data_IF_624745722211
#
_entry.id   IF_624745722211
#
_cell.length_a   1.000
_cell.length_b   1.000
_cell.length_c   1.000
_cell.angle_alpha   90.00
_cell.angle_beta   90.00
_cell.angle_gamma   90.00
#
_symmetry.space_group_name_H-M   'P 1'
#
loop_
_entity.id
_entity.type
_entity.pdbx_description
1 polymer ?
#
# COMPACT_ATOMS: atom_id res chain seq x y z
N UNK A 1 43.40 -17.07 17.94
CA UNK A 1 42.10 -17.32 18.51
C UNK A 1 41.12 -16.31 18.02
N UNK A 2 41.89 -15.73 16.55
CA UNK A 2 41.17 -14.76 16.28
C UNK A 2 40.18 -15.02 14.79
N UNK A 3 39.86 -16.35 14.12
CA UNK A 3 39.17 -16.25 13.24
C UNK A 3 37.74 -17.26 13.64
N UNK A 4 37.46 -17.51 15.19
CA UNK A 4 36.43 -17.79 15.22
C UNK A 4 35.42 -16.05 15.88
N UNK A 5 35.75 -14.93 15.97
CA UNK A 5 34.67 -14.15 15.89
C UNK A 5 34.39 -13.97 14.69
N UNK A 6 35.38 -13.52 13.36
CA UNK A 6 35.15 -12.97 12.25
C UNK A 6 33.90 -13.97 11.75
N UNK A 7 33.74 -15.03 11.77
CA UNK A 7 33.05 -15.89 11.23
C UNK A 7 31.56 -15.68 12.15
N UNK A 8 31.43 -15.43 13.47
CA UNK A 8 30.39 -15.56 13.70
C UNK A 8 29.30 -13.88 13.88
N UNK A 9 30.13 -12.90 13.26
CA UNK A 9 30.16 -11.38 13.54
C UNK A 9 29.43 -11.36 11.77
N UNK A 10 30.26 -11.84 11.22
CA UNK A 10 29.73 -12.41 9.64
C UNK A 10 28.46 -13.43 9.30
N UNK A 11 27.81 -14.26 10.11
CA UNK A 11 26.50 -14.90 10.28
C UNK A 11 25.61 -13.82 10.85
N UNK A 12 26.14 -13.09 11.91
CA UNK A 12 24.89 -12.05 12.39
C UNK A 12 24.54 -11.56 11.66
N UNK A 13 25.53 -10.46 10.91
CA UNK A 13 24.93 -9.56 10.05
C UNK A 13 24.70 -9.64 8.58
N UNK A 14 24.31 -11.44 8.21
CA UNK A 14 23.53 -12.31 7.21
C UNK A 14 22.33 -12.05 7.71
N UNK A 15 22.31 -12.70 9.00
CA UNK A 15 20.57 -13.19 9.63
C UNK A 15 20.17 -11.80 9.49
N UNK A 16 20.55 -10.74 10.13
CA UNK A 16 20.30 -9.51 10.82
C UNK A 16 19.80 -8.57 9.33
N UNK A 17 20.42 -8.92 8.36
CA UNK A 17 20.07 -8.27 6.77
C UNK A 17 19.18 -8.78 6.37
N UNK A 18 19.21 -10.21 6.64
CA UNK A 18 17.96 -10.94 6.37
C UNK A 18 16.55 -10.73 6.82
N UNK A 19 16.41 -10.57 7.99
CA UNK A 19 15.39 -10.27 8.97
C UNK A 19 15.15 -8.71 8.61
N UNK A 20 15.58 -7.55 8.14
CA UNK A 20 15.81 -6.37 7.52
C UNK A 20 14.92 -6.39 6.45
N UNK A 21 15.79 -7.40 6.21
CA UNK A 21 14.44 -6.95 4.32
C UNK A 21 13.14 -7.91 4.17
N UNK A 22 13.42 -9.05 5.21
CA UNK A 22 11.77 -9.65 4.98
C UNK A 22 10.70 -8.55 5.69
N UNK A 23 11.45 -7.89 6.80
CA UNK A 23 10.57 -7.26 7.29
C UNK A 23 10.36 -5.73 6.13
N UNK A 24 10.98 -5.07 5.61
CA UNK A 24 11.27 -4.67 4.90
C UNK A 24 10.05 -4.97 3.73
N UNK A 25 9.91 -5.91 2.90
CA UNK A 25 9.32 -6.54 1.89
C UNK A 25 7.77 -6.94 2.72
N UNK A 26 7.55 -7.39 3.71
CA UNK A 26 6.42 -7.33 4.39
C UNK A 26 5.47 -5.82 4.63
N UNK A 27 6.37 -4.83 4.62
CA UNK A 27 5.70 -3.86 4.91
C UNK A 27 5.59 -3.19 3.57
N UNK A 28 6.25 -3.25 2.40
CA UNK A 28 5.75 -2.79 1.40
C UNK A 28 4.60 -3.89 0.52
N UNK A 29 4.98 -5.13 0.78
CA UNK A 29 3.79 -5.61 -0.23
C UNK A 29 2.58 -5.62 0.62
N UNK A 30 2.43 -4.81 2.11
CA UNK A 30 1.17 -5.03 3.34
C UNK A 30 0.65 -3.08 2.35
N UNK A 31 1.57 -2.30 2.23
CA UNK A 31 1.04 -1.07 1.83
C UNK A 31 0.44 -1.14 0.22
N UNK A 32 1.51 -2.01 -1.06
CA UNK A 32 1.17 -1.93 -2.28
C UNK A 32 -0.20 -2.75 -1.98
N UNK A 33 -0.78 -3.89 -1.08
CA UNK A 33 -2.19 -4.64 -1.15
C UNK A 33 -3.15 -3.37 -0.74
N UNK A 34 -2.77 -2.75 0.31
CA UNK A 34 -3.57 -1.68 0.74
C UNK A 34 -4.09 -0.73 -0.35
N UNK A 35 -3.17 0.09 -1.17
CA UNK A 35 -3.61 0.79 -2.14
C UNK A 35 -3.94 0.05 -3.20
N UNK A 36 -3.64 -1.05 -3.65
CA UNK A 36 -4.56 -1.70 -5.04
C UNK A 36 -5.75 -2.09 -4.31
N UNK A 37 -6.56 -2.23 -3.47
CA UNK A 37 -7.74 -2.66 -2.93
C UNK A 37 -8.09 -1.16 -2.53
N UNK A 38 -7.54 -0.79 -2.14
CA UNK A 38 -7.80 1.13 -2.19
C UNK A 38 -8.44 1.95 -3.51
N UNK A 39 -7.60 1.94 -4.38
CA UNK A 39 -7.74 2.71 -5.64
C UNK A 39 -8.60 1.72 -6.81
N UNK A 40 -8.47 0.12 -6.51
CA UNK A 40 -9.74 -0.32 -7.22
C UNK A 40 -11.27 -0.25 -6.68
N UNK A 41 -11.05 0.58 -6.12
CA UNK A 41 -12.67 1.46 -5.76
C UNK A 41 -12.95 2.59 -6.36
N UNK A 42 -11.86 3.10 -7.24
CA UNK A 42 -12.29 4.21 -8.22
C UNK A 42 -11.79 3.66 -9.68
N UNK A 43 -11.95 2.50 -9.70
CA UNK A 43 -11.63 1.92 -10.95
C UNK A 43 -10.53 2.08 -11.77
N UNK A 44 -9.25 2.66 -10.62
CA UNK A 44 -8.20 2.39 -10.93
C UNK A 44 -7.02 1.63 -10.96
N UNK A 45 -6.19 1.37 -12.01
CA UNK A 45 -5.26 0.23 -11.59
C UNK A 45 -3.78 0.93 -10.99
N UNK A 46 -2.77 -0.08 -10.01
CA UNK A 46 -2.14 0.66 -9.37
C UNK A 46 -0.76 1.43 -10.85
N UNK A 47 -0.94 0.63 -11.83
CA UNK A 47 0.17 0.95 -13.18
C UNK A 47 -0.40 2.70 -13.33
N UNK A 48 -1.73 2.68 -13.54
CA UNK A 48 -2.09 4.32 -14.18
C UNK A 48 -1.29 5.16 -13.15
N UNK A 49 -1.53 5.29 -11.65
CA UNK A 49 -1.52 5.90 -10.64
C UNK A 49 -0.03 5.86 -11.07
N UNK A 50 0.96 5.52 -11.43
CA UNK A 50 2.30 5.61 -11.09
C UNK A 50 3.04 6.04 -9.63
N UNK A 51 2.43 5.20 -8.68
CA UNK A 51 2.71 6.14 -7.31
C UNK A 51 4.05 6.13 -6.73
N UNK A 52 4.66 6.93 -6.28
CA UNK A 52 6.07 6.48 -5.96
C UNK A 52 6.29 5.16 -5.05
N UNK A 53 7.51 4.70 -5.10
CA UNK A 53 7.70 3.37 -4.36
C UNK A 53 7.78 3.65 -2.56
N UNK A 54 7.78 5.21 -2.29
CA UNK A 54 8.24 5.46 -1.22
C UNK A 54 6.30 5.50 -0.76
N UNK A 55 5.55 5.75 -1.20
CA UNK A 55 4.18 5.76 -0.35
C UNK A 55 4.08 4.34 -0.17
N UNK A 56 3.87 3.24 -0.54
CA UNK A 56 4.02 1.82 -0.46
C UNK A 56 4.40 1.78 1.44
N UNK A 57 5.32 2.26 1.39
CA UNK A 57 5.71 1.81 3.37
C UNK A 57 4.78 2.92 3.63
N UNK A 58 4.61 4.24 3.34
CA UNK A 58 3.71 5.15 4.48
C UNK A 58 2.17 4.02 4.23
N UNK A 59 1.44 3.34 3.31
CA UNK A 59 0.56 2.95 3.21
C UNK A 59 0.58 1.66 4.17
N UNK A 60 1.77 0.95 4.29
CA UNK A 60 1.98 -0.66 5.16
C UNK A 60 1.88 0.22 6.43
N UNK A 61 2.57 1.30 6.79
CA UNK A 61 2.92 1.82 8.30
C UNK A 61 1.45 2.24 8.25
N UNK A 62 0.77 2.45 8.00
CA UNK A 62 -0.60 3.30 8.09
C UNK A 62 -1.73 1.98 8.52
N UNK A 63 -1.12 0.51 7.96
CA UNK A 63 -2.06 -0.86 7.96
C UNK A 63 -1.49 -1.20 9.37
N UNK A 64 -0.37 -1.18 9.65
CA UNK A 64 0.53 -1.40 10.97
C UNK A 64 0.13 -0.62 12.08
N UNK A 65 -0.32 0.86 11.71
CA UNK A 65 -0.68 1.85 13.09
C UNK A 65 -1.78 1.21 13.39
N UNK A 66 -2.79 1.08 12.42
CA UNK A 66 -3.83 0.45 12.91
C UNK A 66 -3.97 -0.63 13.78
N UNK A 67 -3.46 -1.69 13.42
CA UNK A 67 -3.72 -3.22 13.75
C UNK A 67 -2.22 -3.36 14.76
N UNK A 68 -1.54 -2.20 15.72
CA UNK A 68 -0.59 -2.23 16.30
C UNK A 68 -0.24 -3.46 17.04
N UNK A 69 -1.55 -4.07 18.22
CA UNK A 69 -2.39 -5.08 18.87
C UNK A 69 -1.68 -6.38 18.36
N UNK A 70 -1.54 -6.44 16.76
CA UNK A 70 -1.63 -7.38 15.89
C UNK A 70 -0.18 -7.87 15.76
N UNK A 71 0.86 -6.12 15.36
CA UNK A 71 2.23 -6.17 15.09
C UNK A 71 3.13 -6.87 15.88
N UNK A 72 2.62 -6.62 17.17
CA UNK A 72 3.56 -7.47 18.65
C UNK A 72 3.77 -8.83 18.61
N UNK A 73 2.78 -9.63 18.53
CA UNK A 73 2.59 -10.91 18.16
C UNK A 73 3.64 -11.88 16.97
N UNK A 74 3.06 -10.86 15.84
CA UNK A 74 3.84 -11.18 14.57
C UNK A 74 5.17 -10.75 14.41
N UNK A 75 5.83 -9.79 14.99
CA UNK A 75 7.27 -8.99 15.40
C UNK A 75 7.99 -10.40 15.83
N UNK A 76 7.28 -10.42 17.33
CA UNK A 76 7.86 -11.56 18.17
C UNK A 76 7.75 -12.93 17.88
N UNK A 77 7.00 -12.93 16.71
CA UNK A 77 6.97 -14.65 15.97
C UNK A 77 8.26 -14.67 14.83
N UNK A 78 7.96 -13.36 14.07
CA UNK A 78 9.25 -13.15 13.06
C UNK A 78 10.48 -13.50 13.70
N UNK A 79 10.80 -12.67 14.95
CA UNK A 79 12.07 -12.80 15.84
C UNK A 79 12.30 -13.81 16.37
N UNK A 80 11.03 -14.86 16.88
CA UNK A 80 11.21 -16.15 17.53
C UNK A 80 11.56 -17.47 16.31
N UNK A 81 10.93 -16.94 15.21
CA UNK A 81 11.74 -17.64 13.72
C UNK A 81 12.82 -17.61 13.69
N UNK A 82 13.77 -16.18 13.82
CA UNK A 82 15.02 -15.97 13.35
C UNK A 82 16.38 -16.33 14.24
N UNK A 83 15.25 -15.90 15.87
CA UNK A 83 16.49 -16.04 16.81
C UNK A 83 15.86 -17.57 17.48
N UNK A 84 15.26 -18.53 16.82
CA UNK A 84 15.68 -19.87 16.77
C UNK A 84 16.98 -20.46 16.01
N UNK A 85 17.25 -19.93 15.95
CA UNK A 85 19.22 -20.49 16.55
C UNK A 85 19.46 -20.81 17.53
N UNK A 86 20.72 -21.62 18.27
CA UNK A 86 20.32 -23.04 19.20
C UNK A 86 20.17 -21.80 20.74
N UNK A 87 20.04 -21.13 21.10
CA UNK A 87 20.33 -20.13 21.82
C UNK A 87 18.76 -20.52 23.04
N UNK A 88 17.88 -20.69 22.39
CA UNK A 88 16.88 -20.68 23.23
C UNK A 88 16.02 -21.83 23.85
N UNK A 89 16.38 -23.46 23.38
CA UNK A 89 16.08 -24.45 23.96
C UNK A 89 16.75 -26.08 23.76
N UNK A 90 17.22 -26.40 24.46
CA UNK A 90 18.03 -27.79 24.34
C UNK A 90 17.16 -28.56 23.62
N UNK A 91 15.65 -28.89 23.29
CA UNK A 91 14.79 -29.25 22.69
C UNK A 91 14.81 -28.95 21.41
N UNK A 92 15.07 -27.69 20.66
CA UNK A 92 14.79 -27.45 20.24
C UNK A 92 15.96 -27.99 18.55
N UNK A 93 17.35 -27.57 19.21
CA UNK A 93 18.42 -28.68 19.19
C UNK A 93 18.32 -30.01 18.67
N UNK A 94 17.86 -30.73 19.65
CA UNK A 94 17.43 -32.41 19.51
C UNK A 94 16.78 -32.16 17.80
N UNK A 95 15.53 -31.59 18.11
CA UNK A 95 14.93 -31.97 17.00
C UNK A 95 15.56 -30.90 14.89
N UNK A 96 16.19 -29.94 15.44
CA UNK A 96 16.79 -29.18 14.42
C UNK A 96 18.02 -30.13 14.00
N UNK A 97 18.10 -30.79 14.58
CA UNK A 97 19.41 -32.26 13.85
C UNK A 97 18.41 -33.33 13.89
N UNK A 98 17.49 -33.62 14.24
CA UNK A 98 16.98 -35.10 13.88
C UNK A 98 15.81 -34.95 12.57
N UNK A 99 15.08 -33.56 12.59
CA UNK A 99 14.58 -33.29 11.52
C UNK A 99 14.79 -31.97 11.08
N UNK A 100 15.87 -32.00 9.99
CA UNK A 100 16.10 -30.47 9.38
C UNK A 100 14.96 -29.76 8.28
N UNK A 101 14.49 -30.89 7.52
CA UNK A 101 13.70 -30.63 6.96
C UNK A 101 12.07 -29.98 7.35
N UNK A 102 11.31 -30.66 8.50
CA UNK A 102 10.84 -29.82 8.85
C UNK A 102 10.44 -28.89 9.62
N UNK A 103 11.71 -28.33 10.10
CA UNK A 103 11.90 -26.77 10.33
C UNK A 103 12.09 -25.95 9.71
N UNK A 104 12.82 -25.98 8.77
CA UNK A 104 12.45 -25.25 7.22
C UNK A 104 11.02 -25.19 6.76
N UNK A 105 10.41 -26.28 6.73
CA UNK A 105 8.64 -26.45 6.33
C UNK A 105 8.08 -25.24 6.70
N UNK A 106 8.20 -25.22 8.55
CA UNK A 106 7.93 -24.76 9.63
C UNK A 106 7.54 -23.17 9.29
N UNK A 107 9.03 -23.16 9.14
CA UNK A 107 9.83 -21.42 9.00
C UNK A 107 9.23 -20.85 7.43
N UNK A 108 8.88 -21.68 6.26
CA UNK A 108 8.28 -21.30 4.92
C UNK A 108 6.84 -21.08 5.49
N UNK A 109 5.95 -21.95 6.04
CA UNK A 109 4.72 -21.92 6.79
C UNK A 109 4.12 -20.71 7.51
N UNK A 110 5.07 -20.23 8.18
CA UNK A 110 4.89 -19.03 9.32
C UNK A 110 4.85 -17.86 8.19
N UNK A 111 6.29 -17.91 7.54
CA UNK A 111 6.47 -16.34 6.55
C UNK A 111 5.41 -16.66 5.52
N UNK A 112 4.62 -17.60 5.24
CA UNK A 112 3.60 -17.67 4.09
C UNK A 112 2.33 -17.51 5.14
N UNK A 113 2.29 -17.51 6.06
CA UNK A 113 1.13 -17.11 6.98
C UNK A 113 1.00 -15.79 7.14
N UNK A 114 2.41 -15.75 7.68
CA UNK A 114 2.78 -13.61 7.70
C UNK A 114 1.90 -13.11 6.77
N UNK A 115 2.83 -12.87 5.58
CA UNK A 115 2.15 -12.58 4.12
C UNK A 115 0.64 -12.83 4.09
N UNK A 116 0.05 -14.00 4.43
CA UNK A 116 -1.59 -13.80 4.32
C UNK A 116 -2.10 -12.87 5.08
N UNK A 117 -2.09 -12.79 5.90
CA UNK A 117 -2.44 -12.16 7.81
C UNK A 117 -2.06 -10.75 7.57
N UNK A 118 -1.44 -10.23 6.58
CA UNK A 118 -0.49 -9.20 6.06
C UNK A 118 -1.72 -8.66 5.11
N UNK A 119 -1.67 -9.50 3.98
CA UNK A 119 -2.74 -9.37 2.71
C UNK A 119 -4.25 -8.77 3.67
N UNK A 120 -4.39 -9.69 4.22
CA UNK A 120 -6.06 -9.36 4.97
C UNK A 120 -6.54 -8.27 5.37
N UNK A 121 -5.58 -7.97 6.44
CA UNK A 121 -5.19 -6.93 7.28
C UNK A 121 -5.32 -5.54 6.20
N UNK A 122 -4.57 -5.69 5.29
CA UNK A 122 -4.22 -4.62 4.09
C UNK A 122 -5.57 -4.55 3.58
N UNK A 123 -6.28 -5.07 2.90
CA UNK A 123 -7.88 -5.52 2.37
C UNK A 123 -8.77 -4.96 3.23
N UNK A 124 -8.90 -5.09 4.62
CA UNK A 124 -9.78 -4.67 5.33
C UNK A 124 -9.32 -3.38 5.89
N UNK A 125 -8.50 -3.02 6.14
CA UNK A 125 -8.45 -1.48 6.48
C UNK A 125 -8.26 -0.50 4.46
N UNK A 126 -8.26 -0.84 4.05
CA UNK A 126 -8.36 -0.34 2.87
C UNK A 126 -10.23 -0.02 2.38
N UNK A 127 -10.53 -0.74 2.39
CA UNK A 127 -12.07 -1.33 2.79
C UNK A 127 -12.71 -0.27 4.17
N UNK A 128 -11.98 -0.28 5.37
CA UNK A 128 -12.64 0.61 6.40
C UNK A 128 -12.56 2.09 5.68
N UNK A 129 -11.02 2.32 5.46
CA UNK A 129 -11.02 3.60 5.19
C UNK A 129 -11.57 4.14 4.10
N UNK A 130 -12.01 3.48 3.35
CA UNK A 130 -12.72 3.90 1.62
C UNK A 130 -14.31 4.09 2.43
N UNK A 131 -14.73 3.14 2.83
CA UNK A 131 -16.40 3.11 3.93
C UNK A 131 -16.19 4.57 4.32
N UNK A 132 -15.37 4.63 5.04
CA UNK A 132 -15.06 6.06 6.05
C UNK A 132 -15.37 7.43 5.40
N UNK A 133 -14.47 7.28 4.50
CA UNK A 133 -14.47 8.60 3.56
C UNK A 133 -15.41 8.75 2.91
N UNK A 134 -16.45 7.31 2.30
CA UNK A 134 -17.90 7.68 1.75
C UNK A 134 -18.46 7.91 2.47
N UNK A 135 -18.67 7.37 3.84
CA UNK A 135 -20.32 8.41 4.77
C UNK A 135 -19.68 9.51 5.26
N UNK A 136 -18.55 10.45 5.38
CA UNK A 136 -17.67 11.67 5.34
C UNK A 136 -17.95 12.42 3.41
N UNK A 137 -18.24 12.02 3.07
CA UNK A 137 -18.27 12.39 1.46
C UNK A 137 -16.51 12.91 0.99
N UNK A 138 -16.26 12.58 1.07
CA UNK A 138 -14.84 12.15 0.97
C UNK A 138 -14.16 13.68 1.13
N UNK A 139 -14.32 13.94 2.69
CA UNK A 139 -13.87 15.51 3.12
C UNK A 139 -12.14 14.93 2.65
N UNK A 140 -11.34 14.10 2.88
CA UNK A 140 -10.06 14.13 3.52
C UNK A 140 -9.84 14.93 1.52
N UNK A 141 -10.49 14.91 0.80
CA UNK A 141 -9.78 15.17 -0.75
C UNK A 141 -10.31 16.55 -1.41
N UNK A 142 -9.59 17.63 -1.57
CA UNK A 142 -9.69 18.84 -2.03
C UNK A 142 -10.56 19.25 -3.30
N UNK A 143 -11.54 19.61 -2.91
CA UNK A 143 -12.42 20.36 -3.76
C UNK A 143 -11.07 20.92 -5.27
N UNK A 144 -11.65 20.52 -6.01
CA UNK A 144 -10.92 21.07 -7.81
C UNK A 144 -11.91 21.92 -8.61
N UNK A 145 -11.26 22.58 -9.06
CA UNK A 145 -12.22 23.15 -10.43
C UNK A 145 -11.06 23.62 -11.35
N UNK A 146 -11.31 22.89 -12.51
CA UNK A 146 -10.02 22.86 -13.51
C UNK A 146 -10.60 23.60 -14.79
N UNK A 147 -9.18 24.32 -15.65
CA UNK A 147 -9.49 25.00 -16.98
C UNK A 147 -8.96 24.33 -17.68
N UNK A 148 -9.33 24.17 -18.81
CA UNK A 148 -8.45 23.44 -19.98
C UNK A 148 -7.88 23.88 -20.80
N UNK A 149 -6.72 23.52 -21.43
CA UNK A 149 -6.10 24.57 -22.55
C UNK A 149 -6.92 24.79 -23.81
N UNK A 150 -6.94 26.00 -24.53
CA UNK A 150 -7.07 25.91 -25.70
C UNK A 150 -6.12 25.56 -26.47
N UNK A 151 -6.57 24.66 -28.05
CA UNK A 151 -7.54 24.44 -28.64
C UNK A 151 -8.25 22.91 -27.54
N UNK A 152 -9.41 23.01 -27.54
CA UNK A 152 -10.11 21.78 -27.24
C UNK A 152 -9.79 20.63 -27.75
N UNK A 153 -9.99 19.36 -27.33
CA UNK A 153 -9.85 17.73 -28.37
C UNK A 153 -10.67 17.67 -29.36
N UNK A 154 -10.20 17.26 -30.28
CA UNK A 154 -11.47 17.24 -31.62
C UNK A 154 -12.72 15.89 -31.21
N UNK A 155 -11.60 15.15 -30.46
CA UNK A 155 -13.33 14.55 -30.08
C UNK A 155 -14.39 14.98 -28.95
N UNK A 156 -15.48 14.36 -29.50
CA UNK A 156 -16.99 15.08 -28.95
C UNK A 156 -17.35 14.30 -27.49
N UNK A 157 -16.86 13.48 -27.15
CA UNK A 157 -16.99 12.79 -25.80
C UNK A 157 -15.72 13.84 -24.63
N UNK A 158 -14.33 13.71 -25.04
CA UNK A 158 -13.65 14.84 -24.35
C UNK A 158 -13.75 16.23 -24.43
N UNK A 159 -14.43 16.52 -25.86
CA UNK A 159 -14.98 18.02 -25.86
C UNK A 159 -15.98 18.60 -24.98
N UNK A 160 -17.10 17.50 -24.86
CA UNK A 160 -18.16 17.80 -23.84
C UNK A 160 -17.62 17.53 -22.17
N UNK A 161 -16.55 17.13 -22.03
CA UNK A 161 -16.06 16.47 -20.54
C UNK A 161 -15.27 17.95 -20.26
N UNK A 162 -14.45 18.74 -21.42
CA UNK A 162 -13.73 20.03 -21.13
C UNK A 162 -14.36 20.98 -20.98
N UNK A 163 -15.76 21.15 -21.62
CA UNK A 163 -16.96 22.13 -21.71
C UNK A 163 -17.27 21.90 -20.03
N UNK A 164 -17.41 20.60 -19.70
CA UNK A 164 -18.19 20.99 -18.38
C UNK A 164 -17.00 20.98 -16.70
N UNK A 165 -15.37 20.46 -17.00
CA UNK A 165 -14.39 20.99 -16.61
C UNK A 165 -14.69 22.21 -15.26
N UNK A 166 -14.94 23.38 -16.11
CA UNK A 166 -14.75 24.41 -15.46
C UNK A 166 -15.85 25.16 -14.49
N UNK A 167 -17.24 24.33 -15.09
CA UNK A 167 -18.84 24.75 -13.99
C UNK A 167 -18.80 23.78 -13.41
N UNK A 168 -17.69 22.81 -13.28
CA UNK A 168 -18.22 21.17 -11.98
C UNK A 168 -17.23 21.37 -11.05
N UNK A 169 -17.80 20.62 -9.86
CA UNK A 169 -17.31 20.42 -8.55
C UNK A 169 -16.58 19.21 -8.35
N UNK A 170 -15.08 18.86 -8.69
CA UNK A 170 -14.52 17.54 -8.31
C UNK A 170 -13.74 17.71 -7.64
N UNK A 171 -13.67 16.42 -6.76
CA UNK A 171 -12.67 16.13 -5.92
C UNK A 171 -11.56 15.71 -6.66
N UNK A 172 -9.97 16.12 -6.39
CA UNK A 172 -8.95 15.53 -6.36
C UNK A 172 -8.65 14.31 -5.90
N UNK A 173 -8.48 12.71 -6.64
CA UNK A 173 -7.86 11.90 -5.69
C UNK A 173 -6.48 11.51 -5.46
N UNK A 174 -5.60 11.86 -6.48
CA UNK A 174 -4.66 12.02 -6.92
C UNK A 174 -3.49 12.83 -8.39
N UNK A 175 -2.52 13.74 -7.79
CA UNK A 175 -1.70 14.05 -8.71
C UNK A 175 -0.30 13.60 -9.33
N UNK A 176 -0.04 13.27 -10.39
CA UNK A 176 0.85 12.26 -10.88
C UNK A 176 1.48 13.80 -11.97
N UNK A 177 2.71 12.97 -12.09
CA UNK A 177 3.54 14.21 -12.51
C UNK A 177 2.90 14.79 -14.51
N UNK A 178 2.27 13.73 -14.47
CA UNK A 178 1.51 13.65 -15.87
C UNK A 178 0.21 14.11 -16.09
N UNK A 179 -0.14 13.64 -14.96
CA UNK A 179 -2.18 13.13 -15.27
C UNK A 179 -2.65 13.61 -13.51
N UNK A 180 -3.54 14.43 -13.39
CA UNK A 180 -4.32 14.44 -12.36
C UNK A 180 -5.79 13.61 -12.55
N UNK A 181 -6.02 13.13 -11.59
CA UNK A 181 -7.09 12.04 -11.43
C UNK A 181 -8.46 12.60 -10.77
N UNK A 182 -9.55 13.01 -11.16
CA UNK A 182 -9.89 13.67 -10.61
C UNK A 182 -11.91 13.16 -10.81
N UNK A 183 -12.57 12.59 -9.62
CA UNK A 183 -13.67 12.38 -9.20
C UNK A 183 -14.66 13.34 -9.12
N UNK A 184 -16.33 13.00 -9.82
CA UNK A 184 -17.58 13.44 -9.18
C UNK A 184 -18.13 12.78 -7.92
N UNK A 185 -18.82 13.70 -7.13
CA UNK A 185 -19.67 12.79 -5.81
C UNK A 185 -20.75 12.52 -7.01
N UNK A 186 -21.39 11.19 -6.48
CA UNK A 186 -22.33 10.91 -6.79
C UNK A 186 -23.65 11.70 -6.57
N UNK A 187 -24.84 12.07 -6.81
CA UNK A 187 -26.08 12.56 -6.36
C UNK A 187 -26.28 12.19 -5.18
N UNK A 188 -26.36 10.68 -5.52
CA UNK A 188 -27.37 9.88 -4.48
C UNK A 188 -26.82 9.15 -3.72
N UNK A 189 -25.05 8.95 -3.53
CA UNK A 189 -24.49 8.70 -2.82
C UNK A 189 -24.10 7.69 -2.20
N UNK A 190 -24.58 6.40 -3.56
CA UNK A 190 -24.59 4.76 -3.29
C UNK A 190 -24.03 4.34 -3.79
N UNK A 191 -22.88 5.13 -4.93
CA UNK A 191 -21.87 4.50 -5.74
C UNK A 191 -20.91 3.38 -5.62
N UNK A 192 -20.97 2.49 -5.83
CA UNK A 192 -20.01 0.95 -4.84
C UNK A 192 -18.72 1.40 -5.42
N UNK A 193 -18.23 2.22 -6.76
CA UNK A 193 -17.05 2.42 -7.07
C UNK A 193 -17.81 3.48 -8.26
N UNK A 194 -16.46 4.71 -7.62
CA UNK A 194 -16.43 6.00 -8.38
C UNK A 194 -15.90 5.96 -10.34
N UNK A 195 -16.25 6.86 -10.76
CA UNK A 195 -15.77 6.78 -12.28
C UNK A 195 -14.86 7.91 -11.72
N UNK A 196 -13.35 7.66 -12.95
CA UNK A 196 -12.36 8.66 -12.30
C UNK A 196 -12.68 9.17 -13.92
N UNK A 197 -11.76 10.48 -13.80
CA UNK A 197 -12.25 11.47 -15.10
C UNK A 197 -10.13 11.72 -15.03
N UNK A 198 -9.61 11.18 -15.59
CA UNK A 198 -8.13 10.96 -15.98
C UNK A 198 -8.10 12.71 -17.00
N UNK A 199 -6.72 13.25 -16.72
CA UNK A 199 -6.46 14.59 -17.41
C UNK A 199 -5.38 14.97 -17.08
N UNK A 200 -4.48 14.81 -18.81
CA UNK A 200 -3.42 15.34 -18.57
C UNK A 200 -2.83 16.40 -18.34
N UNK A 201 -1.99 16.68 -16.98
CA UNK A 201 -1.31 18.15 -17.02
C UNK A 201 -1.30 19.21 -18.25
N UNK A 202 -0.48 18.45 -19.19
CA UNK A 202 -0.20 19.38 -20.75
C UNK A 202 -1.50 19.79 -20.85
N UNK A 203 -2.55 19.71 -20.41
CA UNK A 203 -3.60 19.85 -20.96
C UNK A 203 -4.73 20.95 -19.97
N UNK A 204 -4.19 21.35 -19.17
CA UNK A 204 -4.21 21.73 -17.92
C UNK A 204 -4.00 23.43 -17.86
N UNK A 205 -4.53 24.32 -17.82
CA UNK A 205 -3.94 25.77 -17.80
C UNK A 205 -4.18 26.30 -16.51
N UNK A 206 -5.14 25.90 -15.53
CA UNK A 206 -4.91 26.35 -14.32
C UNK A 206 -6.23 25.10 -13.25
N UNK A 207 -5.42 25.04 -12.17
CA UNK A 207 -6.00 23.85 -11.25
C UNK A 207 -6.32 25.21 -9.96
N UNK A 208 -7.35 25.22 -9.35
CA UNK A 208 -7.93 25.63 -8.22
C UNK A 208 -8.29 24.64 -7.39
N UNK A 209 -8.07 24.90 -6.00
CA UNK A 209 -8.22 24.10 -4.99
C UNK A 209 -8.80 25.03 -4.12
N UNK A 210 -10.18 24.74 -3.94
CA UNK A 210 -11.35 25.39 -3.13
C UNK A 210 -11.29 24.80 -1.94
N UNK A 211 -11.75 26.06 -1.20
CA UNK A 211 -11.58 26.31 0.91
C UNK A 211 -12.30 24.77 1.48
#
# INVERSE_FOLDING_TARGET
MSASNDRTAGLLLFDLATETALITALVYFTGWTYAYHYFGHFKLGLLTLEIPIEYFFVYGFWVFKTFWWLVIPYGLGIVLLASCEPRLSPRLDRIKTERPRLLRQLQIFAVLLAFLVAWGLALVSARWFYQEQQGKGFIAYPLVRVWPNTPLPEDATLKALYEELPSGVYRLLLENKETLFLFKLPTDGKSARLPINELPLKEVKLLRVLP
#
